data_IF_055858446302
#
_entry.id   IF_055858446302
#
_cell.length_a   1.000
_cell.length_b   1.000
_cell.length_c   1.000
_cell.angle_alpha   90.00
_cell.angle_beta   90.00
_cell.angle_gamma   90.00
#
_symmetry.space_group_name_H-M   'P 1'
#
loop_
_entity.id
_entity.type
_entity.pdbx_description
1 polymer ?
#
# COMPACT_ATOMS: atom_id res chain seq x y z
N UNK A 1 -9.43 70.12 23.17
CA UNK A 1 -9.50 71.24 23.71
C UNK A 1 -9.54 72.26 23.22
N UNK A 2 -10.90 73.11 23.51
CA UNK A 2 -11.60 74.01 23.10
C UNK A 2 -11.78 74.54 21.52
N UNK A 3 -12.92 73.89 20.93
CA UNK A 3 -14.13 74.77 20.65
C UNK A 3 -13.74 75.56 19.60
N UNK A 4 -14.59 75.70 18.25
CA UNK A 4 -15.97 75.72 18.00
C UNK A 4 -16.40 77.53 18.00
N UNK A 5 -17.40 77.76 16.51
CA UNK A 5 -17.95 78.52 16.36
C UNK A 5 -17.78 78.49 14.97
N UNK A 6 -19.23 78.48 13.84
CA UNK A 6 -20.27 79.13 14.30
C UNK A 6 -20.02 80.62 13.45
N UNK A 7 -21.41 81.32 12.78
CA UNK A 7 -22.95 80.62 12.25
C UNK A 7 -23.50 81.35 11.41
N UNK A 8 -24.48 81.33 10.45
CA UNK A 8 -25.23 81.99 10.30
C UNK A 8 -25.04 82.32 8.18
N UNK A 9 -26.38 82.31 7.26
CA UNK A 9 -27.53 82.53 7.97
C UNK A 9 -28.42 82.75 6.40
N UNK A 10 -29.15 81.54 5.96
CA UNK A 10 -31.08 81.66 5.53
C UNK A 10 -30.99 83.03 4.31
N UNK A 11 -31.46 82.78 2.98
CA UNK A 11 -32.65 82.76 2.48
C UNK A 11 -33.44 84.12 1.84
N UNK A 12 -33.66 84.48 0.64
CA UNK A 12 -34.59 85.19 0.08
C UNK A 12 -35.04 84.82 -1.56
N UNK A 13 -35.66 84.94 -2.21
CA UNK A 13 -37.09 85.36 -2.38
C UNK A 13 -37.77 85.92 -3.29
N UNK A 14 -38.67 85.15 -4.08
CA UNK A 14 -40.04 86.17 -5.04
C UNK A 14 -39.19 86.15 -6.68
N UNK A 15 -39.85 86.54 -7.54
CA UNK A 15 -41.33 86.37 -7.64
C UNK A 15 -41.53 85.92 -9.37
N UNK A 16 -43.23 85.64 -9.96
CA UNK A 16 -43.34 85.70 -10.97
C UNK A 16 -44.22 86.54 -11.63
N UNK A 17 -45.11 86.89 -12.84
CA UNK A 17 -45.32 85.60 -13.54
C UNK A 17 -45.92 85.90 -15.50
N UNK A 18 -46.14 84.94 -15.74
CA UNK A 18 -47.39 84.76 -16.48
C UNK A 18 -47.21 83.45 -17.72
N UNK A 19 -47.98 82.96 -18.44
CA UNK A 19 -49.31 82.66 -18.05
C UNK A 19 -50.37 81.17 -18.69
N UNK A 20 -51.09 81.08 -18.36
CA UNK A 20 -52.05 80.18 -19.24
C UNK A 20 -52.26 78.57 -19.42
N UNK A 21 -53.00 77.62 -19.81
CA UNK A 21 -53.14 76.29 -20.23
C UNK A 21 -53.90 75.94 -21.26
N UNK A 22 -54.91 74.90 -21.37
CA UNK A 22 -54.40 73.77 -20.67
C UNK A 22 -54.05 71.87 -21.93
N UNK A 23 -54.15 71.26 -20.81
CA UNK A 23 -54.54 69.87 -21.48
C UNK A 23 -53.84 69.09 -22.72
N UNK A 24 -54.03 67.31 -22.17
CA UNK A 24 -53.10 66.30 -22.33
C UNK A 24 -52.60 65.61 -23.90
N UNK A 25 -51.40 65.25 -23.67
CA UNK A 25 -50.91 63.70 -24.18
C UNK A 25 -50.57 63.16 -25.69
N UNK A 26 -50.38 62.12 -25.95
CA UNK A 26 -49.05 61.86 -26.42
C UNK A 26 -48.75 61.32 -28.03
N UNK A 27 -47.93 61.42 -28.36
CA UNK A 27 -46.94 60.22 -29.08
C UNK A 27 -45.95 60.25 -30.60
N UNK A 28 -45.15 60.05 -30.79
CA UNK A 28 -44.34 59.76 -32.04
C UNK A 28 -44.11 60.48 -33.12
N UNK A 29 -42.77 60.81 -33.58
CA UNK A 29 -42.18 60.89 -34.86
C UNK A 29 -40.64 61.66 -34.54
N UNK A 30 -39.44 61.33 -34.41
CA UNK A 30 -38.74 60.30 -35.96
C UNK A 30 -37.88 61.18 -36.76
N UNK A 31 -36.78 61.44 -36.77
CA UNK A 31 -35.48 61.44 -37.25
C UNK A 31 -35.48 63.10 -38.20
N UNK A 32 -34.05 63.46 -38.37
CA UNK A 32 -33.27 63.20 -39.49
C UNK A 32 -31.94 63.04 -39.42
N UNK A 33 -30.90 62.80 -40.63
CA UNK A 33 -29.24 62.54 -40.80
C UNK A 33 -28.49 63.63 -41.25
N UNK A 34 -27.60 64.05 -41.38
CA UNK A 34 -26.43 63.09 -42.50
C UNK A 34 -25.27 63.44 -41.45
N UNK A 35 -24.39 63.04 -42.30
CA UNK A 35 -22.70 62.84 -43.09
C UNK A 35 -21.75 63.45 -42.03
N UNK A 36 -20.66 63.16 -41.77
CA UNK A 36 -19.75 62.21 -42.47
C UNK A 36 -17.93 62.22 -42.31
N UNK A 37 -17.61 61.34 -43.23
CA UNK A 37 -15.78 61.26 -42.94
C UNK A 37 -15.65 59.75 -41.61
N UNK A 38 -15.77 58.54 -41.86
CA UNK A 38 -14.58 57.76 -42.86
C UNK A 38 -13.40 57.25 -41.90
N UNK A 39 -12.73 55.70 -41.57
CA UNK A 39 -12.87 54.92 -42.66
C UNK A 39 -13.93 53.26 -42.09
N UNK A 40 -13.00 52.12 -41.76
CA UNK A 40 -13.89 50.86 -42.52
C UNK A 40 -13.93 49.77 -41.03
N UNK A 41 -14.99 49.50 -40.29
CA UNK A 41 -15.26 47.91 -39.79
C UNK A 41 -15.87 47.01 -40.16
N UNK A 42 -15.02 45.74 -40.22
CA UNK A 42 -15.17 44.66 -41.03
C UNK A 42 -16.26 43.86 -40.72
N UNK A 43 -17.59 43.63 -41.28
CA UNK A 43 -18.61 43.03 -41.25
C UNK A 43 -18.70 41.24 -41.37
N UNK A 44 -18.77 40.55 -40.26
CA UNK A 44 -19.05 39.41 -40.90
C UNK A 44 -20.78 39.13 -41.30
N UNK A 45 -21.23 38.40 -42.13
CA UNK A 45 -22.25 38.05 -42.61
C UNK A 45 -22.94 37.08 -42.16
N UNK A 46 -24.41 36.78 -42.68
CA UNK A 46 -25.13 36.15 -41.67
C UNK A 46 -25.12 34.09 -41.86
N UNK A 47 -25.67 33.62 -40.69
CA UNK A 47 -25.56 32.12 -40.65
C UNK A 47 -26.36 31.17 -42.19
N UNK A 48 -26.01 30.49 -42.16
CA UNK A 48 -26.35 29.49 -43.20
C UNK A 48 -26.61 28.83 -42.54
N UNK A 49 -28.05 27.70 -42.94
CA UNK A 49 -28.39 26.49 -42.24
C UNK A 49 -27.91 25.15 -42.40
N UNK A 50 -27.45 24.65 -41.40
CA UNK A 50 -27.11 22.71 -41.46
C UNK A 50 -28.11 22.53 -41.95
N UNK A 51 -27.79 21.82 -43.45
CA UNK A 51 -28.50 20.68 -43.92
C UNK A 51 -28.32 19.26 -43.29
N UNK A 52 -29.31 18.24 -43.21
CA UNK A 52 -28.82 16.80 -42.37
C UNK A 52 -28.31 16.02 -43.99
N UNK A 53 -26.92 16.06 -43.55
CA UNK A 53 -25.98 14.76 -44.46
C UNK A 53 -26.36 13.57 -43.91
N UNK A 54 -26.46 12.98 -44.82
CA UNK A 54 -26.82 11.61 -44.51
C UNK A 54 -25.38 10.97 -45.19
N UNK A 55 -24.95 10.18 -44.30
CA UNK A 55 -23.75 9.64 -43.96
C UNK A 55 -23.93 8.67 -45.39
N UNK A 56 -22.98 8.67 -46.30
CA UNK A 56 -22.95 7.41 -47.30
C UNK A 56 -21.20 6.76 -47.46
N UNK A 57 -21.39 5.59 -46.71
CA UNK A 57 -20.03 4.68 -46.81
C UNK A 57 -19.25 4.57 -48.31
N UNK A 58 -17.65 4.71 -47.87
CA UNK A 58 -17.16 4.85 -49.63
C UNK A 58 -17.33 3.70 -50.18
N UNK A 59 -17.51 3.28 -51.40
CA UNK A 59 -17.32 2.27 -51.99
C UNK A 59 -15.71 1.87 -52.63
N UNK A 60 -15.30 0.57 -52.94
CA UNK A 60 -14.31 0.35 -53.53
C UNK A 60 -13.42 1.30 -53.11
N UNK A 61 -12.45 0.61 -51.83
CA UNK A 61 -10.78 0.78 -51.66
C UNK A 61 -10.15 -0.83 -52.24
N UNK A 62 -9.12 -0.78 -52.35
CA UNK A 62 -8.22 -1.74 -52.94
C UNK A 62 -7.71 -3.07 -52.40
N UNK A 63 -8.48 -4.21 -52.30
CA UNK A 63 -7.48 -5.17 -51.32
C UNK A 63 -5.93 -5.53 -51.68
N UNK A 64 -5.33 -4.99 -50.50
CA UNK A 64 -3.72 -4.84 -50.97
C UNK A 64 -3.50 -6.12 -51.04
N UNK A 65 -2.18 -6.90 -52.09
CA UNK A 65 -2.09 -8.11 -52.94
C UNK A 65 -1.74 -9.39 -51.43
N UNK A 66 -2.47 -10.38 -51.50
CA UNK A 66 -1.69 -11.37 -50.65
C UNK A 66 0.03 -11.35 -50.71
N UNK A 67 0.60 -11.11 -49.48
CA UNK A 67 1.83 -11.56 -49.55
C UNK A 67 1.82 -13.16 -49.88
N UNK A 68 2.49 -13.84 -50.56
CA UNK A 68 2.65 -15.19 -51.20
C UNK A 68 3.12 -16.20 -49.46
N UNK A 69 1.96 -17.22 -48.87
CA UNK A 69 2.29 -17.66 -47.92
C UNK A 69 3.62 -18.49 -47.82
N UNK A 70 4.80 -18.04 -46.81
CA UNK A 70 5.93 -19.10 -46.90
C UNK A 70 5.77 -20.37 -46.28
N UNK A 71 5.97 -21.01 -47.12
CA UNK A 71 5.64 -22.49 -47.08
C UNK A 71 5.78 -23.27 -45.58
N UNK A 72 4.80 -23.66 -44.64
CA UNK A 72 5.08 -24.45 -43.45
C UNK A 72 6.63 -25.08 -43.66
N UNK A 73 7.64 -24.87 -42.66
CA UNK A 73 8.83 -25.89 -42.75
C UNK A 73 7.65 -27.17 -41.95
N UNK A 74 8.13 -28.49 -42.09
CA UNK A 74 7.83 -29.71 -42.12
C UNK A 74 8.44 -29.47 -40.90
N UNK A 75 7.30 -29.87 -39.69
CA UNK A 75 7.50 -30.04 -38.12
C UNK A 75 8.86 -31.32 -38.35
N UNK A 76 10.00 -30.73 -37.80
CA UNK A 76 10.94 -31.29 -36.95
C UNK A 76 10.87 -32.98 -35.96
N UNK A 77 10.80 -34.36 -36.60
CA UNK A 77 10.31 -35.00 -35.79
C UNK A 77 10.52 -35.04 -34.01
N UNK A 78 10.08 -34.90 -33.01
CA UNK A 78 10.26 -34.93 -31.83
C UNK A 78 11.17 -35.69 -31.62
N UNK A 79 12.51 -36.02 -31.25
CA UNK A 79 13.18 -36.87 -31.27
C UNK A 79 12.57 -38.17 -30.26
N UNK A 80 13.23 -39.43 -30.52
CA UNK A 80 12.14 -40.61 -29.48
C UNK A 80 12.68 -40.59 -27.95
N UNK A 81 11.90 -40.70 -26.91
CA UNK A 81 12.35 -40.42 -25.83
C UNK A 81 13.48 -42.01 -24.94
N UNK A 82 14.37 -41.13 -24.78
CA UNK A 82 15.27 -42.19 -24.02
C UNK A 82 14.34 -42.95 -22.95
N UNK A 83 14.30 -44.34 -23.10
CA UNK A 83 14.04 -45.22 -21.99
C UNK A 83 14.59 -44.88 -20.45
N UNK A 84 13.49 -44.60 -19.86
CA UNK A 84 13.47 -43.58 -18.53
C UNK A 84 14.20 -45.17 -17.89
N UNK A 85 15.44 -45.13 -17.48
CA UNK A 85 16.10 -45.85 -16.76
C UNK A 85 15.34 -46.60 -15.01
N UNK A 86 15.25 -47.63 -14.96
CA UNK A 86 14.66 -48.08 -13.48
C UNK A 86 15.47 -47.32 -12.39
N UNK A 87 15.18 -46.64 -11.37
CA UNK A 87 15.87 -46.22 -10.43
C UNK A 87 16.04 -47.27 -9.49
N UNK A 88 16.88 -46.81 -9.49
CA UNK A 88 17.56 -48.22 -8.41
C UNK A 88 17.15 -48.30 -6.51
N UNK A 89 16.46 -48.73 -6.33
CA UNK A 89 15.53 -49.18 -4.95
C UNK A 89 17.19 -48.69 -3.94
N UNK A 90 16.56 -47.96 -3.22
CA UNK A 90 17.13 -47.68 -1.66
C UNK A 90 17.55 -48.35 -1.11
N UNK A 91 18.72 -48.42 -0.76
CA UNK A 91 19.35 -48.94 0.13
C UNK A 91 18.14 -48.99 1.60
N UNK A 92 18.02 -49.98 1.93
CA UNK A 92 17.24 -50.10 3.33
C UNK A 92 18.04 -49.45 4.51
N UNK A 93 17.41 -49.35 5.90
CA UNK A 93 18.46 -48.95 7.23
C UNK A 93 18.49 -50.09 7.81
N UNK A 94 20.32 -49.98 8.07
CA UNK A 94 20.48 -51.32 8.40
C UNK A 94 19.91 -51.09 9.89
N UNK A 95 19.35 -52.82 10.34
CA UNK A 95 18.93 -52.58 12.15
C UNK A 95 20.47 -52.31 13.15
N UNK A 96 19.76 -52.00 14.53
CA UNK A 96 20.90 -51.96 15.28
C UNK A 96 21.16 -53.13 16.09
N UNK A 97 22.30 -52.97 16.83
CA UNK A 97 22.62 -54.34 17.21
C UNK A 97 22.14 -54.49 18.32
N UNK A 98 21.86 -56.09 19.15
CA UNK A 98 20.94 -56.23 19.82
C UNK A 98 21.20 -56.05 21.32
N UNK A 99 21.32 -55.95 21.83
CA UNK A 99 22.22 -56.16 23.42
C UNK A 99 22.32 -57.89 23.86
N UNK A 100 23.68 -58.58 24.50
CA UNK A 100 24.05 -59.27 24.23
C UNK A 100 23.52 -60.14 25.88
N UNK A 101 23.06 -61.02 25.72
CA UNK A 101 22.38 -61.41 26.91
C UNK A 101 22.86 -62.65 28.10
N UNK A 102 22.44 -63.25 29.00
CA UNK A 102 22.70 -63.94 30.04
C UNK A 102 21.58 -63.48 31.36
N UNK A 103 20.71 -64.44 31.20
CA UNK A 103 20.65 -65.49 31.54
C UNK A 103 21.11 -66.14 33.13
N UNK A 104 20.30 -66.01 34.41
CA UNK A 104 19.87 -67.00 35.44
C UNK A 104 18.70 -67.30 36.41
N UNK A 105 18.32 -68.27 36.39
CA UNK A 105 16.94 -68.93 36.97
C UNK A 105 16.13 -68.12 37.91
N UNK A 106 14.81 -68.10 37.96
CA UNK A 106 14.39 -68.75 38.87
C UNK A 106 14.15 -68.02 40.32
N UNK A 107 12.44 -67.97 40.92
CA UNK A 107 12.09 -67.98 42.41
C UNK A 107 12.95 -67.17 43.38
N UNK A 108 12.46 -66.30 43.60
CA UNK A 108 11.79 -66.54 45.44
C UNK A 108 11.11 -64.97 45.52
N UNK A 109 9.70 -65.54 45.78
CA UNK A 109 8.78 -65.08 47.14
C UNK A 109 9.28 -63.90 48.35
N UNK A 110 7.71 -63.41 48.41
CA UNK A 110 7.16 -62.23 49.18
C UNK A 110 8.25 -61.57 50.23
N UNK A 111 8.20 -60.24 50.82
CA UNK A 111 7.51 -59.16 51.91
C UNK A 111 8.81 -58.88 52.25
N UNK A 112 8.90 -57.48 52.39
CA UNK A 112 8.39 -56.46 53.55
C UNK A 112 9.85 -56.56 54.85
N UNK A 113 10.53 -55.84 54.87
CA UNK A 113 10.95 -55.25 56.09
C UNK A 113 12.12 -53.67 55.95
N UNK A 114 11.59 -53.07 57.11
CA UNK A 114 11.98 -51.53 57.34
C UNK A 114 13.63 -51.53 57.49
N UNK A 115 14.21 -50.22 58.10
CA UNK A 115 15.51 -49.90 57.56
C UNK A 115 16.61 -49.43 58.28
N UNK A 116 17.47 -49.53 58.22
CA UNK A 116 18.81 -49.15 58.45
C UNK A 116 19.48 -49.46 60.18
N UNK A 117 20.42 -49.20 60.44
CA UNK A 117 21.75 -48.06 59.82
C UNK A 117 23.56 -48.87 59.95
N UNK A 118 24.04 -48.33 59.05
CA UNK A 118 25.70 -48.01 60.39
C UNK A 118 26.91 -48.47 59.25
N UNK A 119 27.43 -48.31 58.36
CA UNK A 119 28.93 -47.74 58.49
C UNK A 119 30.03 -48.80 57.65
N UNK A 120 31.16 -48.37 57.43
CA UNK A 120 32.16 -48.36 57.33
C UNK A 120 33.22 -49.00 56.10
N UNK A 121 33.37 -48.13 55.20
CA UNK A 121 34.91 -48.13 54.28
C UNK A 121 35.19 -48.91 53.42
N UNK A 122 35.59 -48.77 52.15
CA UNK A 122 36.07 -48.64 51.24
C UNK A 122 36.79 -47.64 50.02
N UNK A 123 37.63 -47.30 50.41
CA UNK A 123 38.39 -46.06 49.41
C UNK A 123 38.85 -46.70 47.98
N UNK A 124 38.37 -45.98 47.19
CA UNK A 124 38.84 -46.35 45.59
C UNK A 124 38.81 -45.15 44.68
N UNK A 125 40.44 -44.94 44.93
CA UNK A 125 40.99 -43.97 44.20
C UNK A 125 41.04 -43.82 42.72
N UNK A 126 39.63 -43.08 42.26
CA UNK A 126 39.60 -42.63 40.93
C UNK A 126 40.35 -41.29 40.35
N UNK A 127 41.91 -41.51 39.57
CA UNK A 127 42.37 -40.62 39.04
C UNK A 127 41.57 -39.94 38.03
N UNK A 128 42.04 -38.39 38.25
CA UNK A 128 41.14 -37.56 37.21
C UNK A 128 41.48 -37.84 36.05
N UNK A 129 40.61 -38.40 35.35
CA UNK A 129 40.44 -38.46 33.80
C UNK A 129 40.42 -37.04 32.76
N UNK A 130 41.45 -36.50 32.70
CA UNK A 130 41.62 -35.11 31.81
C UNK A 130 40.18 -34.97 30.90
N UNK A 131 39.36 -34.57 31.05
CA UNK A 131 38.59 -34.23 30.00
C UNK A 131 38.94 -33.22 28.91
N UNK A 132 39.61 -33.66 27.39
CA UNK A 132 39.58 -33.33 26.42
C UNK A 132 38.90 -32.03 25.98
N UNK A 133 39.24 -30.69 26.57
CA UNK A 133 38.56 -29.67 26.39
C UNK A 133 38.29 -29.23 24.62
N UNK A 134 36.68 -30.51 24.20
CA UNK A 134 36.52 -30.35 22.94
C UNK A 134 36.70 -29.10 22.16
N UNK A 135 37.17 -28.59 20.68
CA UNK A 135 37.08 -27.47 20.40
C UNK A 135 36.25 -26.72 19.52
N UNK A 136 35.11 -26.70 20.71
CA UNK A 136 33.56 -26.03 20.44
C UNK A 136 33.86 -24.92 19.51
N UNK A 137 35.01 -24.04 19.31
CA UNK A 137 34.93 -22.37 19.33
C UNK A 137 35.45 -22.50 17.51
N UNK A 138 36.03 -23.58 17.45
CA UNK A 138 36.39 -23.27 15.75
C UNK A 138 34.98 -23.73 14.91
N UNK A 139 34.30 -24.42 15.29
CA UNK A 139 32.88 -24.69 14.38
C UNK A 139 32.16 -23.54 13.80
N UNK A 140 31.68 -22.59 15.36
CA UNK A 140 30.97 -21.91 15.39
C UNK A 140 31.20 -20.67 14.22
N UNK A 141 32.95 -20.15 14.18
CA UNK A 141 33.66 -19.84 13.23
C UNK A 141 33.26 -20.08 11.62
N UNK A 142 34.06 -21.23 12.00
CA UNK A 142 32.88 -21.84 10.31
C UNK A 142 31.88 -21.68 9.99
N UNK A 143 30.98 -22.48 10.82
CA UNK A 143 29.62 -22.09 10.21
C UNK A 143 29.03 -20.45 10.13
N UNK A 144 29.67 -19.29 10.88
CA UNK A 144 29.77 -17.99 10.50
C UNK A 144 29.86 -17.41 9.24
N UNK A 145 31.28 -18.02 9.37
CA UNK A 145 32.47 -18.06 7.94
C UNK A 145 31.60 -18.42 6.68
N UNK A 146 30.97 -19.85 6.53
CA UNK A 146 30.32 -20.57 5.45
C UNK A 146 28.55 -19.28 5.40
N UNK A 147 28.19 -19.14 6.20
CA UNK A 147 27.10 -18.09 6.61
C UNK A 147 27.41 -16.90 5.58
N UNK A 148 28.27 -16.61 5.81
CA UNK A 148 28.89 -15.44 5.29
C UNK A 148 29.57 -15.20 4.02
N UNK A 149 30.04 -16.89 3.33
CA UNK A 149 30.03 -16.97 1.97
C UNK A 149 29.18 -17.18 0.99
N UNK A 150 28.12 -17.62 2.08
CA UNK A 150 26.67 -17.78 1.25
C UNK A 150 25.71 -16.53 0.73
N UNK A 151 25.71 -15.70 2.23
CA UNK A 151 25.09 -14.64 1.90
C UNK A 151 25.82 -13.21 1.67
N UNK A 152 26.99 -13.35 2.07
CA UNK A 152 27.75 -12.24 1.46
C UNK A 152 27.79 -11.64 0.41
N UNK A 153 27.40 -12.54 -0.71
CA UNK A 153 27.07 -11.93 -2.25
C UNK A 153 25.65 -10.96 -2.69
N UNK A 154 24.73 -11.78 -1.89
CA UNK A 154 23.77 -11.01 -1.71
C UNK A 154 23.27 -9.86 -0.92
N UNK A 155 23.92 -9.69 0.34
CA UNK A 155 23.86 -8.74 1.13
C UNK A 155 24.76 -7.66 0.71
N UNK A 156 25.87 -7.42 0.23
CA UNK A 156 26.90 -6.98 -1.13
C UNK A 156 26.10 -6.43 -1.83
N UNK A 157 25.65 -7.15 -3.10
CA UNK A 157 24.82 -6.53 -4.11
C UNK A 157 23.44 -5.82 -3.36
N UNK A 158 22.86 -5.93 -2.24
CA UNK A 158 21.52 -5.34 -1.95
C UNK A 158 22.35 -4.07 -1.23
N UNK A 159 22.69 -3.91 -0.61
CA UNK A 159 23.73 -3.10 0.05
C UNK A 159 23.96 -2.17 -0.49
N UNK A 160 25.06 -2.26 -2.10
CA UNK A 160 25.41 -1.71 -3.19
C UNK A 160 24.27 -0.59 -3.90
N UNK A 161 23.46 -1.89 -4.42
CA UNK A 161 22.32 -1.30 -5.43
C UNK A 161 21.23 -0.90 -4.06
N UNK A 162 20.84 -1.03 -2.86
CA UNK A 162 19.62 0.35 -2.37
C UNK A 162 20.87 0.74 -1.29
N UNK A 163 21.69 1.06 -0.49
CA UNK A 163 22.51 1.69 0.42
C UNK A 163 22.67 3.01 -0.36
N UNK A 164 23.68 2.43 -1.70
CA UNK A 164 24.63 3.78 -1.87
C UNK A 164 23.16 4.93 -2.52
N UNK A 165 21.79 4.47 -3.20
CA UNK A 165 21.09 5.22 -3.37
C UNK A 165 20.47 6.21 -2.60
N UNK A 166 20.15 5.64 -1.00
CA UNK A 166 19.55 5.85 0.07
C UNK A 166 20.79 7.03 0.76
N UNK A 167 22.25 6.66 0.95
CA UNK A 167 23.10 7.64 1.17
C UNK A 167 23.30 8.75 0.48
N UNK A 168 22.94 8.76 -1.19
CA UNK A 168 23.10 9.62 -1.76
C UNK A 168 21.95 10.37 -1.69
N UNK A 169 20.53 9.86 -1.54
CA UNK A 169 19.33 10.93 -1.41
C UNK A 169 19.04 11.51 -0.11
N UNK A 170 19.90 11.04 1.22
CA UNK A 170 20.29 12.01 2.19
C UNK A 170 21.12 12.74 2.38
N UNK A 171 22.46 12.92 1.44
CA UNK A 171 23.28 13.96 0.85
C UNK A 171 22.21 15.10 0.17
N UNK A 172 21.91 14.19 -0.89
CA UNK A 172 20.70 15.37 -1.82
C UNK A 172 19.94 16.24 -1.13
N UNK A 173 19.12 15.66 0.18
CA UNK A 173 18.60 16.47 1.05
C UNK A 173 18.80 17.31 2.00
N UNK A 174 19.97 17.36 1.87
CA UNK A 174 21.25 18.59 3.10
C UNK A 174 21.95 19.49 2.05
N UNK A 175 21.14 19.34 0.78
CA UNK A 175 21.94 20.22 -0.55
C UNK A 175 20.74 20.97 -1.03
N UNK A 176 20.52 22.27 -1.59
CA UNK A 176 19.94 23.31 -2.30
C UNK A 176 20.36 22.95 -3.95
N UNK A 177 19.88 21.61 -4.18
CA UNK A 177 20.50 21.05 -5.36
C UNK A 177 18.70 20.74 -6.72
N UNK A 178 18.91 21.77 -7.64
CA UNK A 178 17.68 22.12 -8.26
C UNK A 178 18.10 21.89 -9.96
N UNK A 179 17.81 20.87 -10.25
CA UNK A 179 18.19 20.36 -11.97
C UNK A 179 17.48 21.37 -12.66
N UNK A 180 17.26 22.37 -12.33
CA UNK A 180 16.80 23.87 -13.41
C UNK A 180 17.77 24.45 -13.37
N UNK A 181 18.70 24.70 -12.31
CA UNK A 181 20.03 25.21 -12.12
C UNK A 181 21.12 24.54 -11.58
N UNK A 182 21.82 23.72 -12.38
CA UNK A 182 22.74 22.36 -12.26
C UNK A 182 23.93 23.07 -10.96
N UNK A 183 24.00 24.20 -11.34
CA UNK A 183 25.89 25.27 -10.63
C UNK A 183 25.06 25.35 -9.34
N UNK A 184 23.49 25.33 -9.22
CA UNK A 184 23.05 26.32 -7.74
C UNK A 184 23.54 25.84 -6.17
N UNK A 185 24.03 24.02 -6.83
CA UNK A 185 23.97 23.57 -5.70
C UNK A 185 24.68 23.57 -4.43
N UNK A 186 24.49 24.53 -3.60
CA UNK A 186 25.22 24.73 -2.40
C UNK A 186 24.70 23.61 -1.01
N UNK A 187 25.78 23.52 -0.11
CA UNK A 187 25.32 22.55 1.41
C UNK A 187 24.51 23.55 2.29
N UNK A 188 23.15 23.25 2.86
CA UNK A 188 21.95 24.24 3.13
C UNK A 188 21.55 23.40 4.39
N UNK A 189 22.65 22.33 4.73
CA UNK A 189 21.78 21.44 6.01
C UNK A 189 20.35 21.07 6.10
N UNK A 190 20.38 21.55 7.16
CA UNK A 190 18.43 21.22 7.93
C UNK A 190 18.17 22.09 7.31
N UNK A 191 18.24 22.90 6.22
CA UNK A 191 16.93 24.07 5.50
C UNK A 191 15.56 23.18 4.75
N UNK A 192 16.12 22.31 4.00
CA UNK A 192 15.40 21.74 3.53
C UNK A 192 14.06 21.04 4.42
N UNK A 193 14.07 20.65 5.63
CA UNK A 193 13.43 20.00 6.66
C UNK A 193 12.80 21.19 7.08
N UNK A 194 13.17 22.41 7.37
CA UNK A 194 12.69 23.39 7.97
C UNK A 194 11.26 23.98 6.82
N UNK A 195 12.02 24.14 6.11
CA UNK A 195 11.00 24.51 4.59
C UNK A 195 9.65 23.67 4.36
N UNK A 196 10.17 22.10 4.33
CA UNK A 196 8.84 20.87 4.87
C UNK A 196 8.30 20.92 5.58
N UNK A 197 8.66 20.99 6.82
CA UNK A 197 7.96 20.78 8.12
C UNK A 197 7.25 22.21 8.77
N UNK A 198 8.01 22.97 8.29
CA UNK A 198 7.03 24.26 8.42
C UNK A 198 5.92 24.60 7.12
N UNK A 199 5.48 23.94 6.36
CA UNK A 199 4.66 23.80 5.61
C UNK A 199 3.42 23.51 5.58
N UNK A 200 2.57 24.15 5.28
CA UNK A 200 1.22 23.45 5.71
C UNK A 200 0.18 22.17 4.77
N UNK A 201 1.33 22.29 3.01
CA UNK A 201 1.14 21.16 2.43
C UNK A 201 1.50 19.96 3.29
N UNK A 202 3.05 19.94 4.05
CA UNK A 202 3.09 18.53 4.52
C UNK A 202 2.39 18.15 5.42
N UNK A 203 1.29 18.86 6.52
CA UNK A 203 0.79 18.25 7.30
C UNK A 203 -0.76 17.68 6.64
N UNK A 204 -1.37 18.68 5.82
CA UNK A 204 -1.86 18.35 4.76
C UNK A 204 -1.90 17.26 4.57
N UNK A 205 -0.67 17.08 3.54
CA UNK A 205 -0.72 15.36 2.83
C UNK A 205 -0.59 14.39 3.90
N UNK A 206 0.33 14.24 4.94
CA UNK A 206 0.89 13.36 6.59
C UNK A 206 -0.62 13.25 7.04
N UNK A 207 -1.84 13.92 7.44
CA UNK A 207 -3.30 13.66 7.48
C UNK A 207 -3.87 12.70 6.76
N UNK A 208 -3.61 13.30 5.24
CA UNK A 208 -4.41 12.61 3.95
C UNK A 208 -3.99 11.29 4.20
N UNK A 209 -2.37 10.70 3.98
CA UNK A 209 -1.47 9.74 4.47
C UNK A 209 -1.87 9.09 5.45
N UNK A 210 -2.39 9.62 6.55
CA UNK A 210 -2.31 8.44 7.92
C UNK A 210 -3.84 8.58 7.68
N UNK A 211 -4.93 9.52 7.41
CA UNK A 211 -6.26 8.90 6.91
C UNK A 211 -6.78 7.81 6.49
N UNK A 212 -6.14 8.04 5.00
CA UNK A 212 -6.37 6.51 4.16
C UNK A 212 -5.70 5.66 4.80
N UNK A 213 -4.45 5.28 5.23
CA UNK A 213 -3.57 4.23 5.82
C UNK A 213 -4.74 3.46 7.22
N UNK A 214 -5.25 3.99 8.13
CA UNK A 214 -5.73 3.70 8.97
C UNK A 214 -6.92 2.93 9.06
N UNK A 215 -7.66 3.94 7.60
CA UNK A 215 -9.21 3.56 7.73
C UNK A 215 -8.84 2.21 6.21
N UNK A 216 -8.44 2.41 5.81
CA UNK A 216 -8.16 1.07 4.94
C UNK A 216 -7.56 -0.19 5.69
N UNK A 217 -6.52 -0.31 6.17
CA UNK A 217 -5.52 -1.27 7.00
C UNK A 217 -6.36 -2.41 8.06
N UNK A 218 -7.54 -1.07 8.76
CA UNK A 218 -8.84 -1.51 9.64
C UNK A 218 -9.73 -2.74 8.45
N UNK A 219 -10.72 -2.00 7.36
CA UNK A 219 -11.22 -2.40 7.03
C UNK A 219 -11.12 -3.55 6.24
N UNK A 220 -9.65 -3.74 5.57
CA UNK A 220 -8.87 -4.65 5.17
C UNK A 220 -8.80 -5.93 6.01
N UNK A 221 -8.13 -5.42 7.39
CA UNK A 221 -8.48 -6.70 8.11
C UNK A 221 -9.35 -7.26 8.36
N UNK A 222 -10.43 -6.53 8.43
CA UNK A 222 -12.04 -7.61 9.15
C UNK A 222 -12.21 -8.06 7.70
N UNK A 223 -12.55 -7.51 6.50
CA UNK A 223 -12.39 -8.11 5.33
C UNK A 223 -11.91 -9.26 4.80
N UNK A 224 -10.48 -9.12 5.28
CA UNK A 224 -9.62 -9.82 5.18
C UNK A 224 -9.48 -11.56 5.80
N UNK A 225 -9.85 -10.86 7.37
CA UNK A 225 -9.88 -12.33 8.44
C UNK A 225 -11.47 -12.78 7.83
N UNK A 226 -12.60 -12.18 7.43
CA UNK A 226 -13.61 -12.70 7.18
C UNK A 226 -13.38 -13.68 5.76
N UNK A 227 -12.63 -13.31 4.80
CA UNK A 227 -12.58 -14.23 3.49
C UNK A 227 -11.53 -15.33 3.91
N UNK A 228 -10.51 -14.83 4.57
CA UNK A 228 -9.44 -15.86 4.89
C UNK A 228 -9.97 -17.38 5.97
N UNK A 229 -11.37 -17.05 7.18
CA UNK A 229 -11.87 -18.24 7.65
C UNK A 229 -13.03 -18.52 6.03
N UNK A 230 -13.36 -17.96 5.55
CA UNK A 230 -14.13 -18.81 4.75
C UNK A 230 -13.06 -19.51 3.99
N UNK A 231 -11.80 -19.28 3.11
CA UNK A 231 -10.99 -20.07 2.39
C UNK A 231 -10.56 -21.38 3.10
N UNK A 232 -10.40 -21.00 4.45
CA UNK A 232 -10.14 -22.03 5.33
C UNK A 232 -11.02 -23.10 5.19
N UNK A 233 -12.15 -22.54 5.80
CA UNK A 233 -13.65 -23.98 5.54
C UNK A 233 -13.83 -24.31 4.63
N UNK A 234 -13.70 -23.63 3.28
CA UNK A 234 -14.16 -23.91 2.09
C UNK A 234 -13.72 -25.64 2.14
N UNK A 235 -14.70 -26.73 1.69
CA UNK A 235 -14.61 -27.88 1.41
C UNK A 235 -14.81 -28.27 0.19
N UNK A 236 -15.99 -27.43 -0.70
CA UNK A 236 -15.70 -27.69 -2.35
C UNK A 236 -15.41 -26.77 -2.82
N UNK A 237 -14.71 -26.13 -3.60
CA UNK A 237 -14.12 -25.20 -4.71
C UNK A 237 -12.90 -24.57 -4.43
N UNK A 238 -12.61 -25.29 -3.36
CA UNK A 238 -10.97 -24.70 -2.76
C UNK A 238 -9.81 -23.87 -3.59
N UNK A 239 -9.86 -24.23 -4.67
CA UNK A 239 -9.05 -23.43 -5.83
C UNK A 239 -9.40 -22.77 -6.17
N UNK A 240 -10.79 -22.73 -7.20
CA UNK A 240 -11.81 -21.71 -7.73
C UNK A 240 -11.94 -20.32 -6.35
N UNK A 241 -12.37 -20.77 -5.50
CA UNK A 241 -12.68 -19.61 -4.25
C UNK A 241 -10.88 -18.76 -4.04
N UNK A 242 -10.05 -19.73 -3.91
CA UNK A 242 -8.58 -18.90 -3.89
C UNK A 242 -8.61 -18.03 -4.73
N UNK A 243 -8.46 -18.59 -6.29
CA UNK A 243 -8.10 -17.89 -7.61
C UNK A 243 -9.36 -16.97 -7.69
N UNK A 244 -10.51 -16.58 -7.55
CA UNK A 244 -11.07 -15.59 -7.54
C UNK A 244 -11.02 -14.65 -6.92
N UNK A 245 -11.16 -14.76 -5.10
CA UNK A 245 -10.74 -13.45 -4.39
C UNK A 245 -9.19 -12.96 -4.50
N UNK A 246 -8.33 -13.86 -5.40
CA UNK A 246 -6.74 -13.04 -5.68
C UNK A 246 -7.01 -12.12 -6.79
N UNK A 247 -7.73 -12.21 -7.55
CA UNK A 247 -8.25 -11.17 -9.48
C UNK A 247 -7.44 -10.40 -9.02
N UNK A 248 -8.54 -9.22 -7.77
CA UNK A 248 -8.16 -8.01 -7.32
C UNK A 248 -6.49 -7.91 -7.59
N UNK A 249 -5.85 -8.61 -6.81
CA UNK A 249 -4.51 -8.40 -6.33
C UNK A 249 -3.63 -8.32 -7.45
N UNK A 250 -4.00 -9.34 -8.00
CA UNK A 250 -3.10 -9.33 -9.63
C UNK A 250 -3.28 -8.66 -10.80
N UNK A 251 -4.65 -7.80 -10.61
CA UNK A 251 -4.50 -6.74 -11.98
C UNK A 251 -3.37 -5.45 -11.71
N UNK A 252 -3.01 -4.87 -12.36
CA UNK A 252 -1.74 -3.57 -12.39
C UNK A 252 -2.89 -2.65 -11.60
N UNK A 253 -1.90 -1.98 -10.84
CA UNK A 253 -2.32 -0.87 -10.09
C UNK A 253 -3.32 -0.03 -10.85
N UNK A 254 -2.84 0.90 -11.98
CA UNK A 254 -2.90 1.86 -12.70
C UNK A 254 -4.06 1.38 -13.33
N UNK A 255 -4.03 0.16 -14.11
CA UNK A 255 -5.38 -0.53 -14.97
C UNK A 255 -6.78 -0.22 -13.89
N UNK A 256 -6.18 -0.84 -12.59
CA UNK A 256 -7.64 -0.38 -11.69
C UNK A 256 -7.96 0.55 -11.12
N UNK A 257 -6.75 1.30 -10.97
CA UNK A 257 -7.43 2.82 -10.77
C UNK A 257 -7.61 3.99 -11.53
N UNK A 258 -7.68 3.57 -13.22
CA UNK A 258 -7.86 3.92 -14.40
C UNK A 258 -9.36 3.53 -14.42
N UNK A 259 -9.72 2.60 -14.06
CA UNK A 259 -10.99 1.21 -13.89
C UNK A 259 -12.08 2.36 -12.72
N UNK A 260 -11.68 2.31 -11.52
CA UNK A 260 -12.27 3.03 -10.76
C UNK A 260 -12.60 4.57 -11.17
N UNK A 261 -11.81 5.10 -11.83
CA UNK A 261 -11.96 6.83 -12.25
C UNK A 261 -12.94 6.49 -12.88
N UNK A 262 -13.54 5.31 -13.88
CA UNK A 262 -14.38 5.68 -15.17
C UNK A 262 -15.82 5.47 -14.59
N UNK A 263 -15.72 4.09 -13.23
CA UNK A 263 -16.64 4.32 -13.05
C UNK A 263 -17.22 4.95 -11.68
N UNK A 264 -16.97 6.10 -11.14
CA UNK A 264 -17.10 7.49 -10.58
C UNK A 264 -17.05 8.46 -11.29
N UNK A 265 -16.83 8.09 -12.39
CA UNK A 265 -16.78 9.42 -13.08
C UNK A 265 -18.55 9.87 -13.43
N UNK A 266 -19.29 11.15 -13.32
CA UNK A 266 -20.36 11.66 -13.98
C UNK A 266 -20.84 11.19 -15.47
N UNK A 267 -22.07 10.91 -16.06
CA UNK A 267 -22.40 10.65 -17.06
C UNK A 267 -21.51 9.39 -17.63
N UNK A 268 -21.01 8.98 -17.22
CA UNK A 268 -20.60 7.96 -17.93
C UNK A 268 -20.27 6.23 -16.70
N UNK A 269 -19.57 6.71 -15.66
CA UNK A 269 -19.53 5.89 -14.79
C UNK A 269 -20.86 4.85 -14.09
N UNK A 270 -20.75 3.38 -13.79
CA UNK A 270 -21.41 2.56 -13.64
C UNK A 270 -22.15 2.38 -11.89
N UNK A 271 -21.09 3.17 -11.83
CA UNK A 271 -21.58 3.05 -9.98
C UNK A 271 -22.03 4.60 -9.40
N UNK A 272 -21.67 5.53 -10.52
CA UNK A 272 -21.53 7.01 -9.94
C UNK A 272 -23.76 6.99 -10.31
N UNK A 273 -23.99 6.06 -11.07
CA UNK A 273 -26.06 6.10 -11.68
C UNK A 273 -26.42 5.73 -10.75
N UNK A 274 -25.89 5.01 -9.16
CA UNK A 274 -26.34 4.25 -8.16
C UNK A 274 -26.80 5.41 -6.81
N UNK A 275 -25.92 6.79 -7.61
CA UNK A 275 -26.08 7.70 -6.25
C UNK A 275 -27.51 8.40 -6.66
N UNK A 276 -27.79 9.35 -5.67
CA UNK A 276 -28.59 10.33 -6.40
C UNK A 276 -28.24 11.39 -7.55
N UNK A 277 -29.38 11.59 -8.39
CA UNK A 277 -28.69 12.26 -9.38
C UNK A 277 -27.80 13.78 -9.43
N UNK A 278 -26.73 14.18 -9.53
CA UNK A 278 -25.97 15.03 -9.88
C UNK A 278 -24.85 14.95 -8.80
N UNK A 279 -24.51 13.76 -7.81
CA UNK A 279 -23.95 13.19 -7.20
C UNK A 279 -22.19 13.42 -7.84
N UNK A 280 -21.31 14.07 -7.33
CA UNK A 280 -20.02 13.57 -7.80
C UNK A 280 -18.80 13.78 -7.14
N UNK A 281 -18.73 12.30 -6.71
CA UNK A 281 -17.96 11.92 -5.49
C UNK A 281 -16.58 11.82 -5.65
N UNK A 282 -15.77 12.54 -6.87
CA UNK A 282 -14.53 13.12 -7.12
C UNK A 282 -14.28 14.40 -6.78
N UNK A 283 -15.04 15.14 -6.59
CA UNK A 283 -15.46 16.81 -6.58
C UNK A 283 -15.53 17.47 -5.14
N UNK A 284 -15.25 17.32 -3.76
CA UNK A 284 -15.53 16.86 -2.46
C UNK A 284 -14.14 16.05 -1.93
N UNK A 285 -13.36 16.66 -0.98
CA UNK A 285 -12.17 15.84 -0.39
C UNK A 285 -12.33 14.45 -0.22
N UNK A 286 -13.51 15.24 1.20
CA UNK A 286 -14.10 13.45 1.58
C UNK A 286 -14.53 12.31 0.88
N UNK A 287 -15.39 12.66 -0.02
CA UNK A 287 -15.76 11.89 -0.70
C UNK A 287 -14.93 11.21 -1.99
N UNK A 288 -13.94 11.71 -2.59
CA UNK A 288 -13.05 11.77 -3.13
C UNK A 288 -11.91 10.36 -2.57
N UNK A 289 -11.61 10.75 -1.37
CA UNK A 289 -10.62 10.34 -0.04
C UNK A 289 -11.28 8.85 0.21
N UNK A 290 -12.79 8.70 0.15
CA UNK A 290 -13.81 7.46 0.20
C UNK A 290 -13.83 6.72 -0.84
N UNK A 291 -13.62 7.11 -2.54
CA UNK A 291 -13.13 6.21 -3.40
C UNK A 291 -11.96 5.74 -2.95
N UNK A 292 -11.16 6.74 -2.70
CA UNK A 292 -9.97 6.05 -2.85
C UNK A 292 -9.36 4.99 -2.07
N UNK A 293 -10.29 4.76 -0.84
CA UNK A 293 -9.92 4.13 -0.04
C UNK A 293 -10.51 2.72 -0.45
N UNK A 294 -11.86 2.48 -0.88
CA UNK A 294 -12.58 1.82 -1.93
C UNK A 294 -11.79 0.97 -2.71
N UNK A 295 -11.36 1.76 -3.50
CA UNK A 295 -10.64 1.02 -4.23
C UNK A 295 -9.31 0.54 -3.80
N UNK A 296 -8.69 1.12 -2.53
CA UNK A 296 -7.67 0.69 -1.74
C UNK A 296 -8.04 -0.88 -1.10
N UNK A 297 -8.63 -0.63 -0.98
CA UNK A 297 -9.17 -1.89 0.19
C UNK A 297 -9.84 -3.28 -0.77
N UNK A 298 -10.41 -2.42 -1.93
CA UNK A 298 -10.86 -3.79 -3.20
C UNK A 298 -9.63 -4.30 -3.77
N UNK A 299 -8.58 -3.87 -4.46
CA UNK A 299 -7.07 -4.01 -4.84
C UNK A 299 -6.30 -4.71 -3.51
N UNK A 300 -6.23 -4.26 -2.17
CA UNK A 300 -5.19 -5.15 -1.40
C UNK A 300 -5.82 -6.27 -0.17
N UNK A 301 -7.55 -6.09 0.11
CA UNK A 301 -8.10 -6.93 1.03
C UNK A 301 -7.56 -8.78 0.33
N UNK A 302 -7.30 -8.96 -1.03
CA UNK A 302 -6.54 -10.55 -1.15
C UNK A 302 -5.35 -10.64 -0.50
N UNK A 303 -4.55 -9.55 -0.67
CA UNK A 303 -2.97 -9.88 -0.04
C UNK A 303 -3.16 -10.03 1.70
N UNK A 304 -3.94 -9.65 2.33
CA UNK A 304 -4.33 -9.56 3.51
C UNK A 304 -4.82 -10.30 4.02
N UNK A 305 -6.00 -10.77 3.18
CA UNK A 305 -6.65 -12.31 3.48
C UNK A 305 -5.40 -13.69 3.32
N UNK A 306 -4.80 -13.59 2.81
CA UNK A 306 -3.54 -14.60 2.33
C UNK A 306 -2.76 -14.54 3.67
N UNK A 307 -2.34 -13.55 4.36
CA UNK A 307 -1.59 -13.37 5.05
C UNK A 307 -2.48 -14.23 6.41
N UNK A 308 -3.15 -13.39 6.81
CA UNK A 308 -4.26 -14.15 7.99
C UNK A 308 -4.50 -15.76 7.27
N UNK A 309 -4.68 -16.17 6.34
CA UNK A 309 -5.07 -17.61 6.10
C UNK A 309 -4.22 -18.63 6.81
N UNK A 310 -2.86 -17.54 6.11
CA UNK A 310 -1.43 -18.78 6.66
C UNK A 310 -1.33 -18.78 7.65
N UNK A 311 -2.03 -17.55 8.47
CA UNK A 311 -1.70 -18.30 10.22
C UNK A 311 -2.09 -18.33 10.77
N UNK A 312 -3.95 -18.10 10.40
CA UNK A 312 -5.15 -19.13 10.19
C UNK A 312 -4.91 -20.91 10.72
N UNK A 313 -4.21 -21.37 8.90
CA UNK A 313 -3.74 -22.75 8.78
C UNK A 313 -3.31 -23.53 10.01
N UNK A 314 -1.98 -22.87 11.20
CA UNK A 314 -1.09 -22.93 11.92
C UNK A 314 -2.23 -23.15 13.55
N UNK A 315 -3.54 -22.73 13.07
CA UNK A 315 -4.31 -23.21 14.51
C UNK A 315 -4.68 -24.43 14.65
N UNK A 316 -4.32 -25.13 15.57
CA UNK A 316 -4.55 -26.75 15.83
C UNK A 316 -6.42 -26.88 15.87
N UNK A 317 -6.44 -27.49 15.10
CA UNK A 317 -8.10 -27.89 15.42
C UNK A 317 -8.61 -28.60 16.66
N UNK A 318 -7.77 -29.15 16.91
CA UNK A 318 -8.05 -29.78 18.56
C UNK A 318 -8.22 -29.07 19.44
N UNK A 319 -7.98 -27.30 19.68
CA UNK A 319 -7.92 -26.55 20.40
C UNK A 319 -9.22 -25.68 19.90
N UNK A 320 -9.73 -25.97 19.21
CA UNK A 320 -10.94 -25.41 18.00
C UNK A 320 -12.01 -26.31 18.39
N UNK A 321 -12.08 -27.71 18.65
CA UNK A 321 -13.09 -28.81 19.06
C UNK A 321 -13.15 -28.58 20.76
N UNK A 322 -12.12 -28.41 21.00
CA UNK A 322 -11.75 -28.91 22.69
C UNK A 322 -13.05 -27.20 22.98
N UNK A 323 -12.51 -26.07 22.22
CA UNK A 323 -13.26 -24.95 23.00
C UNK A 323 -14.80 -25.18 21.91
N UNK A 324 -15.17 -25.84 21.42
CA UNK A 324 -16.63 -26.60 20.89
C UNK A 324 -16.97 -27.26 22.26
N UNK A 325 -16.38 -27.89 22.62
CA UNK A 325 -17.26 -29.10 23.68
C UNK A 325 -16.90 -28.24 25.11
N UNK A 326 -16.46 -27.40 25.04
CA UNK A 326 -16.79 -26.27 26.29
C UNK A 326 -17.77 -25.33 26.05
N UNK A 327 -18.51 -25.23 25.35
CA UNK A 327 -19.90 -24.59 24.51
C UNK A 327 -18.88 -23.16 24.22
N UNK A 328 -17.83 -23.15 23.50
CA UNK A 328 -17.70 -21.80 23.05
C UNK A 328 -18.27 -21.66 21.64
N UNK A 329 -19.49 -20.69 21.29
CA UNK A 329 -19.84 -19.80 20.03
C UNK A 329 -19.02 -19.28 19.36
N UNK A 330 -19.01 -19.11 18.24
CA UNK A 330 -18.00 -18.56 16.86
C UNK A 330 -17.30 -17.89 17.21
N UNK A 331 -18.32 -16.68 18.21
CA UNK A 331 -17.10 -15.36 18.03
C UNK A 331 -16.48 -15.33 19.49
N UNK A 332 -16.95 -16.34 20.73
CA UNK A 332 -15.70 -16.65 21.55
C UNK A 332 -14.27 -17.50 21.09
N UNK A 333 -15.07 -18.11 19.80
CA UNK A 333 -13.64 -19.02 19.54
C UNK A 333 -12.83 -17.79 19.10
N UNK A 334 -13.85 -17.47 18.26
CA UNK A 334 -12.68 -16.24 17.20
C UNK A 334 -12.04 -15.13 18.01
N UNK A 335 -12.63 -14.43 19.13
CA UNK A 335 -11.61 -13.67 20.16
C UNK A 335 -11.18 -14.16 21.39
N UNK A 336 -11.17 -15.39 21.91
CA UNK A 336 -10.59 -16.10 22.98
C UNK A 336 -9.48 -17.40 22.36
N UNK A 337 -9.77 -17.76 20.93
CA UNK A 337 -8.91 -18.72 20.39
C UNK A 337 -7.92 -18.21 19.29
N UNK A 338 -8.73 -17.98 18.37
CA UNK A 338 -7.68 -17.95 17.06
C UNK A 338 -7.63 -16.69 17.11
N UNK A 339 -7.75 -15.28 16.95
CA UNK A 339 -7.29 -14.03 17.33
C UNK A 339 -5.84 -14.04 17.88
N UNK A 340 -5.80 -14.92 19.64
CA UNK A 340 -4.27 -14.62 20.20
C UNK A 340 -3.68 -16.05 19.49
N UNK A 341 -4.39 -17.08 19.50
CA UNK A 341 -2.88 -17.81 18.66
C UNK A 341 -2.67 -17.39 17.20
N UNK A 342 -3.12 -16.45 16.57
CA UNK A 342 -2.96 -15.45 15.24
C UNK A 342 -2.17 -14.66 15.07
N UNK A 343 -1.80 -14.04 16.79
CA UNK A 343 -1.29 -12.51 16.85
C UNK A 343 0.28 -12.62 16.03
N UNK A 344 1.10 -13.32 15.87
CA UNK A 344 2.15 -13.13 15.06
C UNK A 344 2.11 -13.11 13.47
N UNK A 345 0.57 -13.74 13.63
CA UNK A 345 0.75 -13.89 11.60
C UNK A 345 0.06 -12.07 11.09
N UNK A 346 -0.98 -12.00 12.38
CA UNK A 346 -1.62 -10.63 12.28
C UNK A 346 -0.66 -9.64 12.45
N UNK A 347 0.09 -9.76 13.50
CA UNK A 347 1.07 -8.30 13.27
C UNK A 347 2.11 -8.05 12.03
N UNK A 348 2.56 -9.50 11.28
CA UNK A 348 3.39 -9.34 10.53
C UNK A 348 2.32 -8.67 9.22
N UNK A 349 0.94 -9.39 9.45
CA UNK A 349 0.23 -8.74 8.09
C UNK A 349 -0.18 -7.50 8.01
N UNK A 350 -0.59 -7.26 9.30
CA UNK A 350 -0.78 -5.87 9.55
C UNK A 350 0.59 -4.46 9.60
N UNK A 351 1.70 -5.16 9.77
CA UNK A 351 3.09 -4.32 9.28
C UNK A 351 3.36 -4.07 8.00
N UNK A 352 3.48 -5.57 7.33
CA UNK A 352 3.55 -4.90 5.70
C UNK A 352 2.26 -4.00 5.02
N UNK A 353 1.53 -4.42 5.81
CA UNK A 353 -0.09 -3.64 5.03
C UNK A 353 0.07 -2.04 5.67
N UNK A 354 0.32 -1.64 6.50
CA UNK A 354 0.47 -0.70 6.97
C UNK A 354 1.26 0.17 6.33
N UNK A 355 2.79 -0.55 6.38
CA UNK A 355 3.79 0.13 5.29
C UNK A 355 3.44 0.17 4.19
N UNK A 356 3.06 -0.49 3.49
CA UNK A 356 2.53 -0.37 1.96
C UNK A 356 1.25 0.95 1.63
N UNK A 357 0.49 0.66 2.47
CA UNK A 357 -0.83 1.93 2.68
C UNK A 357 0.05 3.23 3.33
N UNK A 358 0.84 3.48 3.55
CA UNK A 358 1.11 4.70 4.05
C UNK A 358 2.31 5.28 3.00
N UNK A 359 3.12 3.90 2.33
CA UNK A 359 3.33 5.06 0.48
C UNK A 359 2.35 4.89 -0.64
N UNK A 360 1.07 4.91 -0.33
CA UNK A 360 -0.23 4.80 -1.36
C UNK A 360 0.30 6.09 -2.30
N UNK A 361 0.09 6.12 -3.36
CA UNK A 361 0.59 7.06 -4.51
C UNK A 361 -0.20 6.65 -5.99
N UNK A 362 -0.01 5.56 -6.59
CA UNK A 362 -0.48 5.01 -7.92
C UNK A 362 -2.41 5.68 -7.38
N UNK A 363 -3.16 5.31 -6.61
CA UNK A 363 -4.32 5.27 -6.40
C UNK A 363 -4.86 6.69 -6.89
N UNK A 364 -4.47 7.68 -5.78
CA UNK A 364 -4.72 9.13 -5.59
C UNK A 364 -4.22 9.97 -6.79
N UNK A 365 -2.66 9.40 -7.20
CA UNK A 365 -2.52 10.07 -8.44
C UNK A 365 -3.67 9.72 -10.01
N UNK A 366 -3.43 8.19 -9.60
CA UNK A 366 -4.71 8.34 -11.14
C UNK A 366 -6.53 8.95 -10.89
N UNK A 367 -6.90 8.66 -9.84
CA UNK A 367 -8.20 9.13 -9.40
C UNK A 367 -8.48 10.50 -9.25
N UNK A 368 -7.48 11.08 -8.03
CA UNK A 368 -7.76 12.49 -7.43
C UNK A 368 -6.32 13.56 -8.32
N UNK A 369 -5.77 13.01 -8.98
CA UNK A 369 -4.26 13.87 -9.19
C UNK A 369 -3.89 14.77 -7.88
N UNK A 370 -4.58 14.46 -6.48
CA UNK A 370 -4.37 15.01 -5.80
C UNK A 370 -5.42 16.45 -5.12
N UNK A 371 -5.95 16.75 -6.32
CA UNK A 371 -6.90 17.72 -6.51
C UNK A 371 -7.95 17.55 -4.96
N UNK A 372 -8.69 19.04 -4.70
CA UNK A 372 -9.10 19.02 -3.28
C UNK A 372 -8.88 18.64 -1.73
N UNK A 373 -7.29 18.79 -2.19
CA UNK A 373 -6.61 18.85 -0.84
C UNK A 373 -6.08 17.14 -0.49
N UNK A 374 -6.45 15.93 -2.00
CA UNK A 374 -6.42 14.21 -1.69
C UNK A 374 -4.80 14.21 -1.53
N UNK A 375 -3.60 14.67 -1.87
CA UNK A 375 -2.54 14.34 -2.18
C UNK A 375 -1.54 14.13 -1.07
N UNK A 376 -1.04 12.68 -1.23
CA UNK A 376 -0.14 11.79 -0.04
C UNK A 376 0.75 12.64 0.38
N UNK A 377 1.63 11.91 1.13
CA UNK A 377 3.45 12.41 0.87
C UNK A 377 3.94 11.94 -0.50
N UNK A 378 4.03 10.46 -0.50
CA UNK A 378 4.68 10.31 -1.51
C UNK A 378 4.20 10.99 -2.93
N UNK A 379 3.02 11.69 -3.08
CA UNK A 379 2.74 12.15 -4.50
C UNK A 379 3.47 13.78 -4.14
N UNK A 380 3.11 14.29 -2.86
CA UNK A 380 4.06 15.80 -2.53
C UNK A 380 5.90 15.34 -2.81
N UNK A 381 6.37 14.32 -2.11
CA UNK A 381 7.41 14.04 -2.47
C UNK A 381 7.97 14.31 -4.37
N UNK A 382 6.89 13.31 -4.89
CA UNK A 382 6.73 13.16 -6.34
C UNK A 382 6.68 14.26 -6.95
N UNK A 383 6.17 14.94 -6.81
CA UNK A 383 5.50 16.39 -7.45
C UNK A 383 6.32 17.81 -7.25
N UNK A 384 7.72 17.54 -6.39
CA UNK A 384 8.50 18.14 -6.05
C UNK A 384 9.85 17.69 -6.46
N UNK A 385 10.14 16.43 -6.65
CA UNK A 385 11.50 15.60 -7.00
C UNK A 385 11.35 15.68 -9.04
N UNK A 386 10.00 15.56 -9.36
CA UNK A 386 9.72 14.91 -10.89
C UNK A 386 8.93 16.56 -11.42
N UNK A 387 8.51 17.39 -11.04
CA UNK A 387 7.81 18.07 -11.41
C UNK A 387 8.40 19.48 -11.51
N UNK A 388 8.50 19.69 -10.18
CA UNK A 388 9.28 21.12 -9.78
C UNK A 388 10.74 20.51 -9.43
N UNK A 389 11.33 19.50 -10.20
CA UNK A 389 12.55 19.31 -10.28
C UNK A 389 13.81 19.83 -8.99
N UNK A 390 13.51 19.77 -7.80
CA UNK A 390 13.82 20.67 -6.76
C UNK A 390 14.04 19.10 -5.99
N UNK A 391 15.18 18.57 -6.26
CA UNK A 391 16.29 17.52 -5.81
C UNK A 391 16.21 17.53 -4.34
N UNK A 392 16.71 18.80 -3.70
CA UNK A 392 16.82 18.73 -2.52
C UNK A 392 15.79 18.71 -1.29
N UNK A 393 14.62 19.64 -1.53
CA UNK A 393 13.48 19.32 -1.12
C UNK A 393 12.53 18.02 -1.26
N UNK A 394 12.91 17.35 -2.72
CA UNK A 394 11.51 16.05 -3.05
C UNK A 394 13.25 14.90 -2.42
N UNK A 395 14.32 15.39 -1.72
CA UNK A 395 14.32 14.44 -1.17
C UNK A 395 14.76 14.25 0.34
N UNK A 396 14.20 15.93 0.97
CA UNK A 396 13.93 15.70 2.41
C UNK A 396 12.74 15.21 2.62
N UNK A 397 11.89 15.41 1.77
CA UNK A 397 10.40 15.00 1.70
C UNK A 397 10.31 13.27 1.97
N UNK A 398 11.09 12.54 1.17
CA UNK A 398 11.50 11.27 0.33
C UNK A 398 11.93 11.03 2.00
N UNK A 399 13.31 11.72 2.68
CA UNK A 399 13.62 10.87 3.69
C UNK A 399 12.85 11.06 5.14
N UNK A 400 11.86 12.10 5.07
CA UNK A 400 11.11 12.11 6.44
C UNK A 400 9.70 10.79 6.01
N UNK A 401 8.88 11.09 4.96
CA UNK A 401 8.96 9.62 4.55
C UNK A 401 9.10 8.28 5.43
N UNK A 402 10.54 8.21 5.15
CA UNK A 402 11.27 6.89 5.53
C UNK A 402 11.57 6.88 7.49
N UNK A 403 11.53 7.92 7.79
CA UNK A 403 11.63 8.20 8.82
C UNK A 403 10.04 7.74 9.70
N UNK A 404 8.71 8.33 8.85
CA UNK A 404 7.70 7.64 9.46
C UNK A 404 7.57 6.64 9.50
N UNK A 405 8.17 5.71 7.98
CA UNK A 405 7.66 3.98 8.07
C UNK A 405 8.37 3.44 9.32
N UNK A 406 9.24 3.96 9.23
CA UNK A 406 10.73 3.26 10.23
C UNK A 406 10.09 3.46 11.68
N UNK A 407 9.46 4.31 12.37
CA UNK A 407 9.19 4.90 13.28
C UNK A 407 7.41 4.01 13.36
N UNK A 408 6.78 3.54 12.35
CA UNK A 408 5.60 2.97 11.98
C UNK A 408 6.46 1.38 12.79
N UNK A 409 6.95 1.30 11.69
CA UNK A 409 8.16 -0.55 11.75
C UNK A 409 8.30 -0.41 13.61
N UNK A 410 9.28 0.01 14.29
CA UNK A 410 9.93 0.69 15.14
C UNK A 410 8.45 0.00 16.47
N UNK A 411 7.16 0.64 16.07
CA UNK A 411 6.26 1.13 17.21
C UNK A 411 5.34 -0.43 17.17
N UNK A 412 5.19 -1.44 15.97
CA UNK A 412 4.74 -2.72 15.72
C UNK A 412 5.41 -3.37 16.25
N UNK A 413 6.80 -3.70 16.10
CA UNK A 413 7.29 -4.68 16.49
C UNK A 413 7.81 -4.49 18.42
N UNK A 414 8.32 -3.11 19.04
CA UNK A 414 8.33 -3.07 20.09
C UNK A 414 6.59 -3.05 20.78
N UNK A 415 5.76 -3.03 20.02
CA UNK A 415 4.12 -2.92 20.78
C UNK A 415 4.13 -4.62 20.95
N UNK A 416 4.19 -5.43 20.14
CA UNK A 416 3.97 -6.74 19.96
C UNK A 416 4.78 -7.49 20.52
N UNK A 417 5.72 -7.42 21.17
CA UNK A 417 6.29 -8.06 21.63
C UNK A 417 7.38 -9.02 21.03
N UNK A 418 6.88 -9.13 19.38
CA UNK A 418 7.55 -9.82 18.25
C UNK A 418 9.29 -9.92 18.27
N UNK A 419 9.73 -10.24 18.87
CA UNK A 419 11.48 -10.23 19.00
C UNK A 419 11.39 -11.03 17.48
N UNK A 420 12.64 -10.35 17.02
CA UNK A 420 12.91 -10.91 15.38
C UNK A 420 13.43 -12.24 15.26
N UNK A 421 13.20 -13.55 14.54
CA UNK A 421 13.78 -14.85 14.51
C UNK A 421 15.27 -14.20 14.88
N UNK A 422 15.59 -15.41 16.05
CA UNK A 422 16.67 -15.59 16.46
C UNK A 422 16.87 -14.58 17.70
N UNK A 423 15.84 -13.84 18.46
CA UNK A 423 15.87 -13.22 19.69
C UNK A 423 15.10 -13.37 21.02
N UNK A 424 14.76 -15.18 21.05
CA UNK A 424 14.74 -15.94 21.53
C UNK A 424 16.24 -16.09 22.76
N UNK A 425 15.98 -15.52 23.92
CA UNK A 425 17.16 -15.72 24.62
C UNK A 425 17.52 -17.45 25.01
N UNK A 426 18.05 -17.74 24.53
CA UNK A 426 18.40 -19.47 24.45
C UNK A 426 18.45 -19.42 26.17
N UNK A 427 16.96 -20.26 27.14
CA UNK A 427 17.64 -19.81 28.36
C UNK A 427 19.01 -20.18 29.56
N UNK A 428 19.82 -19.68 29.99
CA UNK A 428 20.52 -19.43 30.71
C UNK A 428 20.38 -19.44 32.39
#
# INVERSE_FOLDING_TARGET
MTDDDNDQRTNAGGLTPHGEGPDTTPGRHARPEDRGDERPVEKTGPIPTVHSDVWVPPSTASTPPRQPETPRQPETPRPPETPRQPVAPRPEPRPAPAPAGGSMAMSDILDDHQPTPAAATATATTAPTKKKKTKVTGRKASERRLALLLAGPAALVMLLVTGYPIVYSFWLSLTDQNLREPDSGSFVGFSNYGTVLGSGYWWTALWVTVYITVISVIIEFILGMAIAMVMHRALFGRGLVRTVVLIPYGIVTVAAAISWKYAWTPGTGYLVNLLPDGSTPLTSQMSALSVVILAEVWKTTPFMALLLLAGLALVPDDLLKAAQMDGAGAWTRLFKVILPLMKPAILVALLFRTLDAFRVFDNIYVLTSGNHDTGSLSMLGYNNLFKAFNLGVGSAISVLIFLCVAVIAVVFIKGFGASAPGSDDEGR
#
